data_IF_438787137334
#
_entry.id   IF_438787137334
#
_cell.length_a   1.000
_cell.length_b   1.000
_cell.length_c   1.000
_cell.angle_alpha   90.00
_cell.angle_beta   90.00
_cell.angle_gamma   90.00
#
_symmetry.space_group_name_H-M   'P 1'
#
loop_
_entity.id
_entity.type
_entity.pdbx_description
1 polymer ?
#
# COMPACT_ATOMS: atom_id res chain seq x y z
N UNK A 1 -10.94 23.49 4.87
CA UNK A 1 -9.50 23.70 3.81
C UNK A 1 -9.85 23.69 2.61
N UNK A 2 -8.33 24.43 2.10
CA UNK A 2 -8.86 24.63 0.35
C UNK A 2 -8.28 23.72 -0.40
N UNK A 3 -8.81 23.55 -1.59
CA UNK A 3 -8.83 21.63 -2.14
C UNK A 3 -7.66 21.63 -2.36
N UNK A 4 -6.50 22.80 -2.79
CA UNK A 4 -5.07 23.28 -3.52
C UNK A 4 -4.20 22.30 -1.96
N UNK A 5 -4.89 23.31 -0.74
CA UNK A 5 -4.23 22.62 0.09
C UNK A 5 -3.89 20.61 0.99
N UNK A 6 -5.45 20.40 0.31
CA UNK A 6 -5.51 19.45 0.75
C UNK A 6 -4.76 18.13 -0.37
N UNK A 7 -4.76 18.70 -1.57
CA UNK A 7 -3.63 18.17 -2.72
C UNK A 7 -2.40 18.12 -2.08
N UNK A 8 -1.97 19.41 -1.73
CA UNK A 8 -0.60 19.56 -1.53
C UNK A 8 0.03 18.65 -0.39
N UNK A 9 -1.39 18.49 0.54
CA UNK A 9 -0.68 17.37 2.22
C UNK A 9 -0.66 16.31 1.56
N UNK A 10 -1.90 15.40 0.46
CA UNK A 10 -1.55 14.35 0.01
C UNK A 10 -0.33 14.03 -0.69
N UNK A 11 -0.17 14.82 -1.48
CA UNK A 11 1.06 14.52 -2.44
C UNK A 11 2.45 14.67 -1.91
N UNK A 12 2.25 15.50 -0.47
CA UNK A 12 3.37 15.08 0.12
C UNK A 12 3.69 14.17 0.86
N UNK A 13 2.50 13.76 1.69
CA UNK A 13 2.38 12.12 2.03
C UNK A 13 3.10 10.99 1.47
N UNK A 14 2.68 10.77 0.39
CA UNK A 14 3.05 9.84 -0.74
C UNK A 14 3.53 9.78 -1.37
N UNK A 15 5.07 10.93 -1.11
CA UNK A 15 6.13 11.74 -1.49
C UNK A 15 6.93 9.91 -0.91
N UNK A 16 7.76 9.73 -1.96
CA UNK A 16 8.73 8.66 -1.42
C UNK A 16 7.76 7.00 -1.80
N UNK A 17 6.17 6.83 -1.39
CA UNK A 17 6.09 5.91 -1.08
C UNK A 17 4.91 5.39 -2.82
N UNK A 18 5.41 6.02 -3.81
CA UNK A 18 4.39 6.07 -4.97
C UNK A 18 2.91 6.55 -4.64
N UNK A 19 2.81 7.26 -3.55
CA UNK A 19 1.71 8.20 -3.57
C UNK A 19 0.62 6.88 -2.52
N UNK A 20 1.06 6.19 -2.25
CA UNK A 20 0.43 5.08 -1.05
C UNK A 20 0.96 6.10 0.38
N UNK A 21 -0.18 5.79 1.32
CA UNK A 21 -0.34 6.16 2.38
C UNK A 21 -0.85 5.34 3.31
N UNK A 22 -0.62 6.10 4.85
CA UNK A 22 -1.57 5.27 6.02
C UNK A 22 -2.74 6.18 7.14
N UNK A 23 -3.14 5.27 7.39
CA UNK A 23 -4.38 5.64 8.09
C UNK A 23 -3.58 6.81 9.35
N UNK A 24 -2.42 6.49 9.79
CA UNK A 24 -1.65 6.92 11.09
C UNK A 24 -1.23 8.04 10.45
N UNK A 25 -0.19 7.85 9.07
CA UNK A 25 -0.01 8.90 8.60
C UNK A 25 -1.00 10.57 8.13
N UNK A 26 -1.68 9.85 7.70
CA UNK A 26 -3.21 10.87 7.29
C UNK A 26 -3.28 11.34 9.09
N UNK A 27 -4.13 10.69 9.80
CA UNK A 27 -4.30 11.23 11.20
C UNK A 27 -2.94 12.03 11.86
N UNK A 28 -1.54 11.53 11.46
CA UNK A 28 -0.74 12.34 12.08
C UNK A 28 -0.29 13.93 11.25
N UNK A 29 -1.38 13.64 10.10
CA UNK A 29 -1.04 15.53 9.85
C UNK A 29 -2.23 15.87 9.97
N UNK A 30 -3.20 15.31 10.32
CA UNK A 30 -4.80 16.20 10.94
C UNK A 30 -5.77 16.06 10.49
N UNK A 31 -5.76 14.85 9.14
CA UNK A 31 -6.85 14.25 9.23
C UNK A 31 -8.23 13.30 10.04
N UNK A 32 -9.05 13.44 10.01
CA UNK A 32 -10.16 12.76 10.81
C UNK A 32 -10.52 11.77 10.13
N UNK A 33 -10.80 10.59 10.86
CA UNK A 33 -11.39 8.96 10.24
C UNK A 33 -12.50 10.03 9.37
N UNK A 34 -13.57 10.49 9.54
CA UNK A 34 -14.67 11.14 8.90
C UNK A 34 -13.87 12.02 7.39
N UNK A 35 -12.74 12.89 7.81
CA UNK A 35 -12.30 12.95 6.34
C UNK A 35 -11.70 12.27 5.44
N UNK A 36 -10.85 11.01 6.27
CA UNK A 36 -10.37 10.11 4.82
C UNK A 36 -11.61 9.05 4.54
N UNK A 37 -12.81 8.65 5.35
CA UNK A 37 -14.04 8.49 4.60
C UNK A 37 -14.64 8.92 3.67
N UNK A 38 -14.85 10.71 3.76
CA UNK A 38 -14.69 11.74 2.53
C UNK A 38 -13.99 11.26 1.18
N UNK A 39 -12.84 11.37 1.13
CA UNK A 39 -11.62 11.60 0.45
C UNK A 39 -11.96 9.56 -0.19
N UNK A 40 -12.47 8.90 0.30
CA UNK A 40 -12.63 7.49 -0.54
C UNK A 40 -13.49 7.59 -1.04
N UNK A 41 -14.71 7.89 -0.69
CA UNK A 41 -16.11 8.15 -1.06
C UNK A 41 -15.76 9.58 -2.42
N UNK A 42 -15.15 10.55 -2.38
CA UNK A 42 -14.88 11.45 -3.48
C UNK A 42 -14.15 10.34 -4.57
N UNK A 43 -13.32 9.28 -4.51
CA UNK A 43 -12.15 8.63 -5.15
C UNK A 43 -11.07 9.46 -5.08
N UNK A 44 -10.86 10.03 -4.38
CA UNK A 44 -9.16 11.17 -4.07
C UNK A 44 -8.22 9.95 -3.24
N UNK A 45 -8.80 9.07 -2.38
CA UNK A 45 -8.14 7.89 -1.60
C UNK A 45 -8.76 6.52 -2.39
N UNK A 46 -7.85 5.76 -2.84
CA UNK A 46 -8.45 4.36 -2.68
C UNK A 46 -7.80 3.44 -1.87
N UNK A 47 -8.84 2.87 -0.95
CA UNK A 47 -8.82 2.10 -0.17
C UNK A 47 -8.17 0.63 -0.71
N UNK A 48 -7.01 0.43 -0.21
CA UNK A 48 -5.84 -0.90 -0.54
C UNK A 48 -6.28 -2.11 0.33
N UNK A 49 -6.06 -1.67 1.53
CA UNK A 49 -5.38 -2.31 2.43
C UNK A 49 -6.47 -1.67 3.84
N UNK A 50 -6.83 -2.71 4.96
CA UNK A 50 -6.97 -1.86 6.12
C UNK A 50 -6.04 -1.17 6.89
N UNK A 51 -6.03 0.00 6.58
CA UNK A 51 -4.96 1.46 7.26
C UNK A 51 -4.26 1.81 5.81
N UNK A 52 -4.43 1.03 4.74
CA UNK A 52 -3.60 1.54 3.78
C UNK A 52 -4.13 2.14 2.82
N UNK A 53 -3.82 2.88 2.06
CA UNK A 53 -4.53 4.07 0.88
C UNK A 53 -3.77 4.40 -0.16
N UNK A 54 -3.73 4.56 -1.35
CA UNK A 54 -3.27 5.08 -2.54
C UNK A 54 -3.82 6.38 -2.91
N UNK A 55 -3.36 7.41 -2.82
CA UNK A 55 -3.79 8.21 -3.50
C UNK A 55 -4.02 8.28 -5.08
N UNK A 56 -5.48 8.55 -5.94
CA UNK A 56 -6.01 8.87 -7.34
C UNK A 56 -5.75 7.83 -8.01
N UNK A 57 -6.20 6.79 -7.48
CA UNK A 57 -5.94 5.52 -8.47
C UNK A 57 -6.83 4.24 -8.45
N UNK A 58 -7.39 3.87 -9.66
CA UNK A 58 -8.50 3.20 -9.51
C UNK A 58 -7.90 1.60 -9.59
N UNK A 59 -6.59 1.36 -9.50
CA UNK A 59 -5.86 -0.14 -9.91
C UNK A 59 -4.19 0.91 -9.82
N UNK A 60 -3.52 -0.54 -9.16
CA UNK A 60 -2.30 -0.38 -8.48
C UNK A 60 -1.28 -0.93 -9.43
N UNK A 61 -0.36 0.19 -10.15
CA UNK A 61 0.95 0.28 -10.78
C UNK A 61 1.44 -1.14 -9.95
N UNK A 62 2.36 -2.19 -10.05
CA UNK A 62 3.23 -2.90 -9.77
C UNK A 62 4.15 -2.43 -8.13
N UNK A 63 4.44 -1.36 -8.66
CA UNK A 63 5.92 -0.39 -7.45
C UNK A 63 4.33 -0.12 -6.36
N UNK A 64 3.25 0.65 -6.63
CA UNK A 64 2.87 1.01 -5.70
C UNK A 64 1.80 -0.34 -4.82
N UNK A 65 1.75 -1.29 -5.52
CA UNK A 65 1.32 -2.63 -4.65
C UNK A 65 2.60 -3.00 -3.62
N UNK A 66 3.45 -3.23 -4.53
CA UNK A 66 5.13 -3.51 -3.52
C UNK A 66 4.91 -2.56 -1.91
N UNK A 67 5.01 -1.34 -2.22
CA UNK A 67 4.92 -0.26 -1.61
C UNK A 67 3.66 -0.25 -0.51
N UNK A 68 2.53 -0.36 -0.66
CA UNK A 68 1.20 -0.82 0.13
C UNK A 68 1.28 -2.03 0.71
N UNK A 69 2.09 -2.83 0.31
CA UNK A 69 2.14 -3.93 0.96
C UNK A 69 3.38 -3.98 2.00
N UNK A 70 4.62 -2.92 1.66
CA UNK A 70 5.42 -2.73 2.82
C UNK A 70 4.75 -2.00 4.13
N UNK A 71 4.17 -0.72 3.85
CA UNK A 71 3.09 0.02 4.75
C UNK A 71 2.33 -0.84 5.46
N UNK A 72 1.69 -1.88 5.07
CA UNK A 72 0.63 -2.58 5.83
C UNK A 72 1.52 -4.09 6.57
N UNK A 73 2.73 -4.41 6.26
CA UNK A 73 3.67 -4.79 6.98
C UNK A 73 4.07 -4.17 8.09
N UNK A 74 4.44 -2.67 8.13
CA UNK A 74 4.77 -1.81 8.98
C UNK A 74 6.30 -1.47 8.97
N UNK A 75 6.73 -0.54 9.68
CA UNK A 75 8.00 -0.16 10.18
C UNK A 75 9.40 -1.04 10.38
N UNK A 76 9.99 -1.52 9.38
CA UNK A 76 11.03 -2.48 9.21
C UNK A 76 10.85 -3.79 8.29
N UNK A 77 9.74 -3.86 7.80
CA UNK A 77 9.19 -4.47 6.84
C UNK A 77 9.96 -4.43 5.72
N UNK A 78 10.11 -6.31 5.55
CA UNK A 78 11.19 -6.23 3.93
C UNK A 78 10.54 -7.09 3.11
N UNK A 79 11.03 -7.18 1.85
CA UNK A 79 10.03 -7.14 0.50
C UNK A 79 11.26 -8.87 0.62
N UNK A 80 10.66 -10.31 0.53
CA UNK A 80 11.01 -11.29 0.91
C UNK A 80 10.78 -12.74 -0.85
N UNK A 81 11.63 -13.75 -0.33
CA UNK A 81 10.97 -14.81 -1.12
C UNK A 81 11.24 -14.45 -2.38
N UNK A 82 10.17 -14.78 -3.32
CA UNK A 82 10.30 -14.83 -4.93
C UNK A 82 10.48 -13.08 -5.20
N UNK A 83 9.66 -12.29 -4.63
CA UNK A 83 9.64 -10.97 -4.86
C UNK A 83 10.62 -10.21 -4.70
N UNK A 84 11.59 -10.60 -3.54
CA UNK A 84 12.90 -10.08 -3.78
C UNK A 84 14.04 -10.97 -4.58
N UNK A 85 14.34 -11.92 -5.09
CA UNK A 85 14.57 -12.55 -6.37
C UNK A 85 14.01 -11.91 -7.15
N UNK A 86 13.25 -11.44 -7.59
CA UNK A 86 12.74 -10.48 -9.03
C UNK A 86 12.87 -9.02 -9.25
N UNK A 87 13.13 -8.35 -7.85
CA UNK A 87 13.82 -7.60 -7.65
C UNK A 87 15.05 -7.31 -7.74
N UNK A 88 15.53 -8.38 -7.66
CA UNK A 88 17.50 -8.11 -7.88
C UNK A 88 17.37 -9.12 -9.34
N UNK A 89 16.45 -8.82 -10.16
CA UNK A 89 15.82 -9.01 -11.27
C UNK A 89 16.97 -11.29 -11.69
N UNK A 90 16.90 -12.01 -10.96
CA UNK A 90 17.02 -13.44 -10.48
C UNK A 90 15.85 -14.64 -11.04
N UNK A 91 14.48 -13.41 -11.56
CA UNK A 91 13.59 -13.85 -11.78
C UNK A 91 12.32 -13.13 -12.35
N UNK A 92 11.51 -13.91 -13.24
CA UNK A 92 10.59 -13.22 -13.82
C UNK A 92 9.63 -12.42 -12.68
N UNK A 93 9.16 -11.27 -12.65
CA UNK A 93 8.28 -11.19 -11.32
C UNK A 93 6.57 -11.69 -11.62
N UNK A 94 6.32 -12.11 -10.70
CA UNK A 94 5.02 -12.29 -10.07
C UNK A 94 3.57 -10.97 -9.95
N UNK A 95 3.39 -10.34 -11.03
CA UNK A 95 2.53 -8.73 -10.12
C UNK A 95 1.30 -9.74 -9.49
N UNK A 96 0.93 -10.58 -9.49
CA UNK A 96 -0.08 -10.71 -8.71
C UNK A 96 0.36 -10.97 -6.63
N UNK A 97 1.64 -11.72 -7.08
CA UNK A 97 1.76 -11.91 -5.30
C UNK A 97 2.82 -11.12 -4.90
N UNK A 98 2.73 -10.47 -3.75
CA UNK A 98 3.98 -9.99 -2.95
C UNK A 98 4.60 -10.27 -1.68
N UNK A 99 6.15 -11.07 -1.61
CA UNK A 99 5.96 -11.58 0.01
C UNK A 99 6.40 -10.81 0.17
N UNK A 100 6.28 -10.88 1.79
CA UNK A 100 7.29 -9.95 2.59
C UNK A 100 7.48 -10.40 4.38
N UNK A 101 8.69 -10.19 4.69
CA UNK A 101 8.59 -10.07 6.35
C UNK A 101 7.96 -9.13 6.49
N UNK A 102 7.76 -9.17 8.11
CA UNK A 102 7.05 -7.81 8.88
C UNK A 102 7.06 -8.21 10.31
N UNK A 103 7.98 -7.46 11.27
CA UNK A 103 8.12 -7.49 12.87
C UNK A 103 6.43 -7.90 13.28
N UNK A 104 5.49 -6.82 12.62
CA UNK A 104 3.72 -6.71 12.92
C UNK A 104 3.45 -8.36 12.69
N UNK A 105 3.90 -9.27 11.90
CA UNK A 105 3.19 -10.43 11.97
C UNK A 105 3.60 -11.51 12.82
N UNK A 106 2.26 -11.85 13.20
CA UNK A 106 2.36 -13.44 14.18
C UNK A 106 2.07 -14.14 13.36
N UNK A 107 3.43 -15.02 12.99
CA UNK A 107 3.08 -16.26 12.14
C UNK A 107 2.93 -16.01 10.18
N UNK A 108 2.11 -16.66 10.00
CA UNK A 108 1.63 -16.57 7.90
C UNK A 108 0.51 -15.71 7.85
N UNK A 109 0.41 -15.06 7.35
CA UNK A 109 -0.62 -14.37 6.67
C UNK A 109 -0.53 -13.64 5.80
N UNK A 110 -1.96 -13.99 5.00
CA UNK A 110 -2.17 -13.76 3.35
C UNK A 110 -3.15 -12.82 3.71
N UNK A 111 -3.36 -11.22 3.30
CA UNK A 111 -4.10 -10.31 2.70
C UNK A 111 -4.50 -10.18 1.15
N UNK A 112 -5.44 -9.65 0.35
CA UNK A 112 -5.71 -9.17 -0.67
C UNK A 112 -5.90 -7.67 -0.67
N UNK A 113 -5.64 -7.28 -1.87
CA UNK A 113 -6.13 -5.88 -2.28
C UNK A 113 -7.72 -5.54 -2.29
N UNK A 114 -7.99 -4.41 -1.89
CA UNK A 114 -9.34 -4.19 -2.41
C UNK A 114 -9.42 -3.52 -3.80
N UNK A 115 -8.67 -3.18 -4.25
CA UNK A 115 -8.50 -2.41 -5.62
C UNK A 115 -7.41 -3.33 -6.38
N UNK A 116 -7.90 -3.77 -8.14
CA UNK A 116 -7.14 -4.57 -8.59
C UNK A 116 -5.18 -4.02 -8.69
N UNK A 117 -4.30 -4.55 -9.29
CA UNK A 117 -3.11 -4.69 -9.65
C UNK A 117 -3.51 -4.33 -11.62
N UNK A 118 -2.84 -3.48 -11.56
CA UNK A 118 -2.90 -3.01 -12.99
C UNK A 118 -2.59 -4.08 -14.08
N UNK A 119 -1.21 -4.80 -14.35
CA UNK A 119 -1.28 -5.72 -14.71
C UNK A 119 -1.84 -7.00 -14.42
N UNK A 120 -2.93 -7.44 -14.00
CA UNK A 120 -3.08 -8.63 -13.94
C UNK A 120 -5.11 -7.98 -14.18
N UNK A 121 -4.99 -7.02 -13.78
CA UNK A 121 -6.52 -6.86 -13.54
C UNK A 121 -7.71 -7.04 -12.90
N UNK A 122 -6.80 -8.08 -11.63
CA UNK A 122 -7.30 -9.07 -10.50
C UNK A 122 -6.61 -8.65 -9.49
N UNK A 123 -7.52 -8.43 -8.11
CA UNK A 123 -6.98 -8.57 -6.50
C UNK A 123 -5.55 -8.88 -6.03
N UNK A 124 -4.48 -8.20 -6.08
CA UNK A 124 -2.99 -8.70 -5.61
C UNK A 124 -3.29 -9.52 -4.25
N UNK A 125 -2.43 -10.26 -4.07
CA UNK A 125 -2.31 -11.09 -3.19
C UNK A 125 -1.13 -10.66 -1.81
N UNK A 126 -1.13 -10.49 -0.09
CA UNK A 126 0.43 -10.17 -0.19
C UNK A 126 0.23 -10.98 1.21
N UNK A 127 1.71 -11.86 0.92
CA UNK A 127 1.77 -13.24 1.35
C UNK A 127 3.16 -12.59 2.81
N UNK A 128 2.82 -12.20 4.26
CA UNK A 128 3.27 -11.88 5.57
C UNK A 128 3.61 -12.79 6.10
N UNK A 129 5.04 -12.88 6.85
CA UNK A 129 5.65 -13.60 6.93
C UNK A 129 6.24 -13.34 8.36
N UNK A 130 6.28 -14.13 9.60
CA UNK A 130 6.48 -12.85 11.03
C UNK A 130 8.14 -13.24 10.89
N UNK A 131 8.38 -12.50 12.26
CA UNK A 131 9.87 -13.00 12.38
C UNK A 131 10.47 -14.36 12.80
N UNK A 132 11.67 -15.17 12.69
CA UNK A 132 12.01 -15.95 13.10
C UNK A 132 11.60 -16.94 14.45
#
# INVERSE_FOLDING_TARGET
MSLDDERTRLDRLGAGHEGCVTASQLAGDGFSPADIDDLVERGVLSRVFPGVFVIDAESLSDRQFKWAALLLGGNGSALSHYTALALHGLIDPDPSTVWLRSPLARGERTLTTKIPVAATKEPGTVRLFGPW
#
